data_IF_405138963902
#
_entry.id   IF_405138963902
#
_cell.length_a   1.000
_cell.length_b   1.000
_cell.length_c   1.000
_cell.angle_alpha   90.00
_cell.angle_beta   90.00
_cell.angle_gamma   90.00
#
_symmetry.space_group_name_H-M   'P 1'
#
loop_
_entity.id
_entity.type
_entity.pdbx_description
1 polymer ?
#
# COMPACT_ATOMS: atom_id res chain seq x y z
N UNK A 1 6.65 9.39 -13.76
CA UNK A 1 8.41 8.72 -13.55
C UNK A 1 7.51 7.73 -12.78
N UNK A 2 8.49 6.30 -13.69
CA UNK A 2 8.48 5.28 -12.87
C UNK A 2 9.30 4.83 -11.79
N UNK A 3 7.73 4.13 -10.97
CA UNK A 3 8.81 3.89 -9.67
C UNK A 3 10.07 2.99 -10.34
N UNK A 4 11.13 3.19 -9.93
CA UNK A 4 12.49 2.46 -10.15
C UNK A 4 12.24 0.67 -9.91
N UNK A 5 12.26 0.16 -10.30
CA UNK A 5 13.04 -1.44 -10.04
C UNK A 5 13.64 -1.36 -8.66
N UNK A 6 14.60 -0.62 -8.64
CA UNK A 6 15.72 -0.38 -7.23
C UNK A 6 15.24 0.07 -6.20
N UNK A 7 13.87 0.77 -6.15
CA UNK A 7 13.18 0.99 -4.83
C UNK A 7 12.50 -0.32 -4.32
N UNK A 8 12.29 -1.14 -5.07
CA UNK A 8 11.47 -2.53 -4.96
C UNK A 8 12.48 -3.67 -3.81
N UNK A 9 13.85 -3.34 -3.77
CA UNK A 9 15.11 -3.96 -3.72
C UNK A 9 15.05 -3.77 -1.80
N UNK A 10 15.34 -2.34 -1.81
CA UNK A 10 15.50 -1.55 -0.68
C UNK A 10 14.30 -1.92 0.01
N UNK A 11 13.20 -2.55 0.13
CA UNK A 11 12.19 -2.59 1.00
C UNK A 11 11.61 -3.90 1.33
N UNK A 12 12.43 -4.67 0.55
CA UNK A 12 11.84 -6.02 0.75
C UNK A 12 12.35 -6.78 1.78
N UNK A 13 11.50 -7.35 2.66
CA UNK A 13 12.78 -8.48 3.57
C UNK A 13 13.36 -9.53 2.80
N UNK A 14 14.40 -10.33 3.13
CA UNK A 14 15.37 -11.14 2.34
C UNK A 14 14.98 -12.74 2.90
N UNK A 15 13.90 -12.94 4.00
CA UNK A 15 13.66 -13.45 4.64
C UNK A 15 12.79 -14.37 4.01
N UNK A 16 12.86 -16.25 3.45
CA UNK A 16 12.39 -16.79 2.46
C UNK A 16 11.25 -17.25 3.09
N UNK A 17 10.46 -17.20 3.77
CA UNK A 17 9.10 -17.70 4.62
C UNK A 17 8.51 -16.96 3.77
N UNK A 18 7.14 -18.00 3.66
CA UNK A 18 5.95 -17.41 2.66
C UNK A 18 4.98 -16.65 2.97
N UNK A 19 4.60 -15.85 4.74
CA UNK A 19 4.45 -14.72 5.03
C UNK A 19 4.83 -13.58 4.47
N UNK A 20 6.32 -13.81 4.33
CA UNK A 20 6.90 -12.49 4.14
C UNK A 20 7.25 -12.30 2.67
N UNK A 21 7.41 -13.52 1.63
CA UNK A 21 7.06 -13.22 0.29
C UNK A 21 5.84 -12.75 0.01
N UNK A 22 4.81 -13.14 0.24
CA UNK A 22 3.36 -12.97 0.25
C UNK A 22 3.35 -11.36 0.79
N UNK A 23 3.75 -11.08 1.91
CA UNK A 23 3.62 -9.76 2.09
C UNK A 23 4.62 -8.34 0.76
N UNK A 24 5.46 -8.87 0.59
CA UNK A 24 6.23 -8.48 -0.55
C UNK A 24 5.33 -8.29 -1.55
N UNK A 25 4.95 -9.49 -2.16
CA UNK A 25 4.08 -9.28 -3.73
C UNK A 25 2.70 -8.81 -2.95
N UNK A 26 2.04 -8.61 -2.56
CA UNK A 26 1.03 -7.99 -1.97
C UNK A 26 1.35 -6.48 -1.97
N UNK A 27 2.49 -6.16 -1.56
CA UNK A 27 2.54 -4.50 -1.29
C UNK A 27 3.06 -4.07 -2.75
N UNK A 28 3.84 -5.13 -3.57
CA UNK A 28 4.48 -4.62 -4.94
C UNK A 28 3.20 -4.70 -5.72
N UNK A 29 2.03 -5.51 -5.69
CA UNK A 29 0.80 -5.42 -6.26
C UNK A 29 0.26 -4.11 -6.17
N UNK A 30 -0.25 -3.26 -4.83
CA UNK A 30 -1.03 -2.72 -4.57
C UNK A 30 -0.02 -0.87 -5.05
N UNK A 31 1.04 -0.77 -5.04
CA UNK A 31 1.86 0.21 -5.66
C UNK A 31 1.96 -0.21 -7.29
N UNK A 32 2.42 -1.06 -7.51
CA UNK A 32 2.01 -0.82 -9.32
C UNK A 32 0.18 -0.52 -9.78
N UNK A 33 -0.80 -0.90 -8.96
CA UNK A 33 -2.06 -0.32 -9.15
C UNK A 33 -2.50 1.03 -8.81
N UNK A 34 -1.54 1.96 -7.73
CA UNK A 34 -1.74 2.73 -7.74
C UNK A 34 -0.98 4.05 -8.30
N UNK A 35 -0.19 3.16 -9.33
CA UNK A 35 0.86 4.04 -9.90
C UNK A 35 0.19 4.41 -11.28
N UNK A 36 -0.88 3.36 -11.76
CA UNK A 36 -1.79 3.24 -13.06
C UNK A 36 -3.06 4.40 -13.07
N UNK A 37 -3.28 4.86 -12.20
CA UNK A 37 -4.05 6.54 -11.65
C UNK A 37 -3.92 7.36 -12.87
N UNK A 38 -2.62 7.74 -12.95
CA UNK A 38 -2.43 9.30 -13.78
C UNK A 38 -3.22 8.40 -15.26
N UNK A 39 -2.60 7.26 -15.74
CA UNK A 39 -3.00 6.85 -16.78
C UNK A 39 -5.02 6.31 -16.86
N UNK A 40 -5.13 5.89 -15.93
CA UNK A 40 -6.98 5.52 -16.24
C UNK A 40 -7.65 6.60 -15.71
N UNK A 41 -7.17 7.60 -14.37
CA UNK A 41 -8.42 8.56 -14.29
C UNK A 41 -9.09 9.35 -15.00
N UNK A 42 -8.80 9.45 -16.59
CA UNK A 42 -9.63 9.87 -17.68
C UNK A 42 -10.57 8.84 -18.09
N UNK A 43 -10.37 7.61 -18.09
CA UNK A 43 -11.20 7.08 -18.24
C UNK A 43 -12.35 6.14 -17.07
N UNK A 44 -13.14 6.84 -16.72
CA UNK A 44 -14.49 6.41 -15.92
C UNK A 44 -14.80 4.85 -15.94
N UNK A 45 -14.92 4.25 -17.01
CA UNK A 45 -14.91 2.96 -16.80
C UNK A 45 -13.58 2.19 -16.39
N UNK A 46 -12.15 2.67 -16.90
CA UNK A 46 -11.25 1.78 -16.62
C UNK A 46 -11.09 2.03 -14.80
N UNK A 47 -10.78 3.15 -14.64
CA UNK A 47 -10.84 3.93 -13.20
C UNK A 47 -11.90 3.13 -12.42
N UNK A 48 -13.08 2.88 -12.45
CA UNK A 48 -13.60 2.72 -11.78
C UNK A 48 -13.26 1.18 -10.90
N UNK A 49 -13.07 0.19 -12.41
CA UNK A 49 -12.13 -1.42 -12.33
C UNK A 49 -10.72 -1.20 -11.33
N UNK A 50 -9.97 0.12 -12.04
CA UNK A 50 -8.96 0.12 -10.76
C UNK A 50 -9.18 0.78 -9.45
N UNK A 51 -10.21 1.55 -9.07
CA UNK A 51 -10.33 1.59 -7.65
C UNK A 51 -10.53 0.36 -7.06
N UNK A 52 -11.80 -0.49 -7.20
CA UNK A 52 -12.32 -1.75 -7.26
C UNK A 52 -10.73 -2.98 -6.58
N UNK A 53 -10.13 -2.87 -7.99
CA UNK A 53 -8.70 -3.53 -7.83
C UNK A 53 -7.50 -2.87 -6.63
N UNK A 54 -7.76 -1.74 -6.19
CA UNK A 54 -7.00 -0.97 -5.60
C UNK A 54 -7.52 -1.45 -4.14
N UNK A 55 -8.92 -1.53 -3.78
CA UNK A 55 -9.54 -1.50 -2.98
C UNK A 55 -9.50 -3.32 -2.51
N UNK A 56 -9.22 -4.23 -3.09
CA UNK A 56 -9.24 -5.58 -3.02
C UNK A 56 -7.48 -6.12 -2.83
N UNK A 57 -6.90 -5.13 -3.10
CA UNK A 57 -5.14 -5.11 -3.09
C UNK A 57 -4.91 -4.69 -1.67
N UNK A 58 -5.78 -3.58 -1.07
CA UNK A 58 -5.66 -3.08 -0.07
C UNK A 58 -6.01 -3.98 1.33
N UNK A 59 -6.97 -4.80 1.21
CA UNK A 59 -7.57 -5.99 1.89
C UNK A 59 -6.30 -7.38 1.80
N UNK A 60 -5.77 -7.52 0.86
CA UNK A 60 -4.74 -8.46 0.83
C UNK A 60 -3.43 -8.12 1.45
N UNK A 61 -3.10 -6.75 1.52
CA UNK A 61 -1.84 -6.56 2.19
C UNK A 61 -2.25 -6.19 3.50
N UNK A 62 -3.54 -5.72 4.00
CA UNK A 62 -3.86 -5.84 5.12
C UNK A 62 -3.60 -7.14 6.30
N UNK A 63 -4.36 -8.36 5.10
CA UNK A 63 -4.93 -9.38 5.74
C UNK A 63 -3.03 -10.22 5.58
N UNK A 64 -2.07 -10.16 4.83
CA UNK A 64 -0.83 -10.57 4.88
C UNK A 64 -0.10 -9.91 6.05
N UNK A 65 -0.48 -8.28 6.45
CA UNK A 65 0.63 -7.72 7.48
C UNK A 65 0.22 -8.07 9.08
N UNK A 66 -1.02 -8.65 9.19
CA UNK A 66 -1.75 -9.81 10.34
C UNK A 66 -0.99 -10.97 10.23
N UNK A 67 -0.61 -11.71 9.13
CA UNK A 67 0.06 -12.84 9.15
C UNK A 67 1.52 -12.47 9.47
N UNK A 68 2.18 -11.72 8.59
CA UNK A 68 4.21 -11.36 9.54
C UNK A 68 3.73 -11.11 11.06
N UNK A 69 2.91 -10.10 11.32
CA UNK A 69 2.73 -9.91 12.52
C UNK A 69 3.01 -10.90 13.52
N UNK A 70 2.26 -11.91 13.31
CA UNK A 70 2.65 -13.29 14.10
C UNK A 70 3.75 -13.67 14.30
N UNK A 71 4.76 -12.80 13.34
CA UNK A 71 5.98 -13.58 13.39
C UNK A 71 7.09 -12.35 13.64
N UNK A 72 6.51 -11.70 14.50
CA UNK A 72 7.68 -10.21 14.75
C UNK A 72 7.73 -10.62 16.04
N UNK A 73 9.16 -10.99 16.52
CA UNK A 73 9.43 -11.43 17.97
C UNK A 73 9.41 -10.11 18.62
N UNK A 74 8.92 -10.21 20.01
CA UNK A 74 9.13 -9.02 21.61
C UNK A 74 7.40 -8.35 20.86
N UNK A 75 7.29 -7.27 22.17
CA UNK A 75 5.86 -6.53 22.35
C UNK A 75 6.05 -5.41 21.36
N UNK A 76 7.05 -4.52 20.91
CA UNK A 76 7.47 -3.52 20.73
C UNK A 76 7.35 -3.42 19.22
N UNK A 77 8.17 -4.37 18.59
CA UNK A 77 8.13 -4.80 17.23
C UNK A 77 6.59 -4.94 17.22
N UNK A 78 5.46 -5.98 17.28
CA UNK A 78 3.96 -5.91 17.20
C UNK A 78 3.61 -4.28 17.33
N UNK A 79 4.11 -3.68 18.52
CA UNK A 79 3.24 -2.40 18.75
C UNK A 79 3.64 -1.50 17.35
N UNK A 80 5.14 -1.51 17.27
CA UNK A 80 5.21 -0.77 15.95
C UNK A 80 4.47 -1.03 15.03
N UNK A 81 4.58 -1.58 14.14
CA UNK A 81 3.45 -2.85 13.07
C UNK A 81 2.35 -2.71 13.01
N UNK A 82 1.45 -2.35 14.53
CA UNK A 82 0.16 -2.14 14.49
C UNK A 82 0.10 -0.60 14.20
N UNK A 83 0.80 0.12 14.93
CA UNK A 83 1.42 1.97 14.33
C UNK A 83 1.11 2.02 13.21
N UNK A 84 2.09 1.43 12.27
CA UNK A 84 2.02 1.25 10.83
C UNK A 84 0.78 1.03 10.30
N UNK A 85 0.24 0.19 10.71
CA UNK A 85 -0.70 -0.46 10.04
C UNK A 85 -2.34 0.27 9.73
N UNK A 86 -2.31 1.59 11.47
CA UNK A 86 -3.42 2.30 11.74
C UNK A 86 -3.09 3.65 10.76
N UNK A 87 -1.53 3.76 10.72
CA UNK A 87 -1.54 5.06 9.81
C UNK A 87 -1.58 4.90 8.15
N UNK A 88 -1.59 3.64 7.52
CA UNK A 88 -2.03 2.92 6.78
C UNK A 88 -3.55 3.12 6.15
N UNK A 89 -4.16 2.25 7.39
CA UNK A 89 -6.17 2.70 7.58
C UNK A 89 -6.32 3.85 7.47
N UNK A 90 -5.58 4.70 7.61
CA UNK A 90 -5.98 6.36 8.12
C UNK A 90 -5.56 6.66 6.62
N UNK A 91 -4.41 6.86 5.85
CA UNK A 91 -4.54 7.41 4.49
C UNK A 91 -5.18 6.17 3.39
N UNK A 92 -6.02 5.25 3.42
CA UNK A 92 -6.72 4.13 2.64
C UNK A 92 -8.00 5.04 2.87
N UNK A 93 -8.61 5.34 3.92
CA UNK A 93 -9.82 6.01 4.07
C UNK A 93 -9.61 7.57 3.33
N UNK A 94 -8.68 8.09 3.69
CA UNK A 94 -8.37 9.62 3.24
C UNK A 94 -8.23 9.57 1.63
N UNK A 95 -7.61 7.96 0.85
CA UNK A 95 -7.82 8.45 -0.28
C UNK A 95 -9.30 7.92 -1.41
N UNK A 96 -10.02 7.33 -0.25
CA UNK A 96 -11.27 7.05 -0.59
C UNK A 96 -12.43 8.04 -0.36
N UNK A 97 -12.06 9.48 0.47
CA UNK A 97 -12.17 10.55 0.62
C UNK A 97 -12.20 11.45 -0.39
N UNK A 98 -10.49 11.76 -1.10
CA UNK A 98 -10.63 12.32 -1.68
C UNK A 98 -11.13 11.23 -3.54
N UNK A 99 -11.18 10.19 -3.80
CA UNK A 99 -11.89 9.91 -4.81
C UNK A 99 -13.73 10.14 -4.87
N UNK A 100 -14.35 10.53 -3.74
CA UNK A 100 -15.96 10.89 -3.93
C UNK A 100 -15.68 12.70 -3.80
N UNK A 101 -14.30 13.15 -3.61
CA UNK A 101 -14.64 14.38 -4.01
C UNK A 101 -14.18 14.56 -5.78
N UNK A 102 -13.28 13.78 -5.82
CA UNK A 102 -12.54 13.63 -7.38
C UNK A 102 -13.99 13.67 -8.41
N UNK A 103 -15.11 12.57 -7.84
CA UNK A 103 -16.01 12.21 -8.53
C UNK A 103 -17.50 13.90 -8.82
N UNK A 104 -17.08 14.55 -7.64
CA UNK A 104 -17.87 16.01 -7.51
C UNK A 104 -17.41 16.84 -8.20
N UNK A 105 -15.80 16.88 -8.17
CA UNK A 105 -15.20 18.38 -8.62
C UNK A 105 -14.48 18.53 -9.69
N UNK A 106 -13.95 16.81 -10.13
CA UNK A 106 -13.37 16.53 -11.44
C UNK A 106 -12.11 16.81 -11.17
N UNK A 107 -11.32 17.41 -10.07
CA UNK A 107 -9.95 17.58 -9.70
C UNK A 107 -9.39 16.34 -9.65
N UNK A 108 -8.33 15.86 -10.46
CA UNK A 108 -7.92 14.46 -10.51
C UNK A 108 -6.28 14.50 -9.24
N UNK A 109 -5.82 16.01 -9.41
CA UNK A 109 -4.48 16.05 -8.43
C UNK A 109 -4.57 15.80 -7.15
N UNK A 110 -5.74 15.91 -6.29
CA UNK A 110 -5.72 15.22 -5.15
C UNK A 110 -5.45 13.99 -4.88
N UNK A 111 -6.45 13.08 -6.30
CA UNK A 111 -6.19 11.98 -6.18
C UNK A 111 -4.50 11.01 -6.19
N UNK A 112 -4.19 11.58 -7.27
CA UNK A 112 -2.64 11.54 -7.37
C UNK A 112 -1.51 11.75 -6.28
N UNK A 113 -2.37 13.09 -5.44
CA UNK A 113 -1.44 13.07 -4.24
C UNK A 113 -1.66 12.27 -3.17
N UNK A 114 -2.74 11.77 -3.11
CA UNK A 114 -3.23 10.42 -1.97
C UNK A 114 -2.78 9.27 -2.70
N UNK A 115 -2.70 9.03 -3.80
CA UNK A 115 -2.07 7.67 -4.13
C UNK A 115 -0.89 7.73 -4.12
N UNK A 116 -0.04 8.92 -4.38
CA UNK A 116 1.30 8.59 -3.92
C UNK A 116 1.54 8.57 -2.31
N UNK A 117 0.42 9.11 -1.51
CA UNK A 117 0.78 8.77 -0.10
C UNK A 117 0.71 7.50 0.56
N UNK A 118 -0.63 6.83 -0.28
CA UNK A 118 -0.37 5.57 0.26
C UNK A 118 0.63 4.34 -0.44
N UNK A 119 1.17 4.68 -1.72
CA UNK A 119 2.76 4.24 -1.67
C UNK A 119 3.77 4.41 -0.99
N UNK A 120 3.75 5.47 -0.45
CA UNK A 120 5.07 5.94 1.08
C UNK A 120 4.41 4.90 1.93
N UNK A 121 3.52 5.04 2.55
CA UNK A 121 2.54 4.18 3.65
C UNK A 121 3.01 2.53 3.56
N UNK A 122 2.65 2.29 2.26
CA UNK A 122 2.84 0.90 1.52
C UNK A 122 4.42 0.54 2.46
N UNK A 123 5.29 1.57 1.55
CA UNK A 123 7.08 1.68 1.95
C UNK A 123 7.42 1.63 3.49
N UNK A 124 6.68 2.13 3.79
CA UNK A 124 6.66 2.76 5.24
C UNK A 124 6.55 0.89 6.70
N UNK A 125 5.50 0.44 5.57
CA UNK A 125 4.91 -1.03 6.22
C UNK A 125 5.98 -2.16 6.18
N UNK A 126 7.01 -1.74 5.34
CA UNK A 126 7.88 -2.86 4.67
C UNK A 126 9.09 -2.69 5.13
N UNK A 127 9.33 -1.45 5.35
CA UNK A 127 10.56 -1.16 5.87
C UNK A 127 10.70 -1.57 7.44
N UNK A 128 9.27 -1.52 7.93
CA UNK A 128 9.20 -1.64 9.34
C UNK A 128 8.98 -3.22 9.89
N UNK A 129 8.40 -3.92 8.74
CA UNK A 129 8.49 -5.34 8.88
C UNK A 129 9.99 -5.60 8.71
N UNK A 130 10.84 -5.44 7.84
CA UNK A 130 12.39 -5.28 7.71
C UNK A 130 12.77 -5.21 9.06
N UNK A 131 12.97 -4.31 9.43
CA UNK A 131 13.88 -4.16 10.51
C UNK A 131 13.24 -4.62 12.00
N UNK A 132 12.13 -5.09 11.53
CA UNK A 132 11.48 -5.97 12.86
C UNK A 132 12.28 -7.48 12.89
N UNK A 133 12.65 -7.91 11.65
CA UNK A 133 12.34 -9.32 11.37
C UNK A 133 13.72 -9.82 10.78
N UNK A 134 14.90 -8.91 10.81
CA UNK A 134 16.09 -8.65 10.26
C UNK A 134 17.36 -8.43 11.45
#
# INVERSE_FOLDING_TARGET
GSISDSECIEYRSSRTEEPFQEFNKKSASLKRILSRIPAEITDRKTFLETIKEIASAIKKLLDAVNDVSAYIPGSQGKQALDQRKREFVKYSKRFSLTLKEYFKEGQPNSVFTSATYLIFQTNQLMLTVKNRCE
#
